data_IF_532271109059
#
_entry.id   IF_532271109059
#
_cell.length_a   1.000
_cell.length_b   1.000
_cell.length_c   1.000
_cell.angle_alpha   90.00
_cell.angle_beta   90.00
_cell.angle_gamma   90.00
#
_symmetry.space_group_name_H-M   'P 1'
#
loop_
_entity.id
_entity.type
_entity.pdbx_description
1 polymer ?
#
# COMPACT_ATOMS: atom_id res chain seq x y z
N UNK A 1 5.03 16.63 -10.34
CA UNK A 1 5.92 15.73 -10.01
C UNK A 1 7.04 16.86 -8.73
N UNK A 2 6.49 16.81 -7.75
CA UNK A 2 7.00 17.98 -6.40
C UNK A 2 8.94 18.10 -6.26
N UNK A 3 9.63 16.81 -7.52
CA UNK A 3 10.93 16.92 -7.04
C UNK A 3 12.21 17.16 -8.30
N UNK A 4 11.20 17.45 -9.60
CA UNK A 4 11.81 17.84 -10.95
C UNK A 4 12.92 18.82 -11.03
N UNK A 5 12.80 20.28 -9.65
CA UNK A 5 13.70 20.59 -10.05
C UNK A 5 15.12 20.45 -9.20
N UNK A 6 15.50 19.38 -8.41
CA UNK A 6 16.44 18.96 -8.10
C UNK A 6 17.52 18.21 -8.57
N UNK A 7 16.97 17.66 -10.04
CA UNK A 7 17.98 16.38 -11.08
C UNK A 7 18.15 15.38 -9.98
N UNK A 8 17.56 14.97 -8.88
CA UNK A 8 17.35 13.65 -7.96
C UNK A 8 16.43 12.75 -8.21
N UNK A 9 15.57 12.68 -9.52
CA UNK A 9 15.00 11.66 -10.33
C UNK A 9 15.67 10.50 -10.31
N UNK A 10 16.69 10.20 -10.85
CA UNK A 10 17.28 9.19 -10.83
C UNK A 10 17.71 8.25 -9.53
N UNK A 11 18.17 9.13 -8.69
CA UNK A 11 18.35 8.77 -7.30
C UNK A 11 17.21 8.27 -6.75
N UNK A 12 15.80 9.10 -6.73
CA UNK A 12 14.86 8.25 -6.04
C UNK A 12 14.42 7.59 -6.68
N UNK A 13 14.39 7.19 -7.85
CA UNK A 13 14.09 5.81 -8.70
C UNK A 13 14.77 4.51 -8.31
N UNK A 14 15.76 4.78 -7.81
CA UNK A 14 16.97 3.59 -8.01
C UNK A 14 17.08 3.83 -6.33
N UNK A 15 16.38 4.34 -5.65
CA UNK A 15 17.07 4.61 -4.08
C UNK A 15 15.90 4.36 -3.11
N UNK A 16 14.47 4.60 -3.84
CA UNK A 16 13.62 5.24 -2.65
C UNK A 16 13.06 3.82 -1.72
N UNK A 17 13.53 2.62 -2.28
CA UNK A 17 13.23 1.05 -1.34
C UNK A 17 13.91 1.86 0.33
N UNK A 18 15.36 1.97 0.05
CA UNK A 18 16.25 2.68 0.81
C UNK A 18 16.10 3.52 2.09
N UNK A 19 15.38 5.02 0.78
CA UNK A 19 15.10 5.86 1.79
C UNK A 19 14.02 5.44 2.44
N UNK A 20 12.70 4.59 2.79
CA UNK A 20 11.80 3.96 3.07
C UNK A 20 12.43 3.13 4.04
N UNK A 21 13.37 2.10 4.10
CA UNK A 21 13.74 1.42 5.22
C UNK A 21 14.35 2.18 6.27
N UNK A 22 15.35 3.23 5.91
CA UNK A 22 16.05 4.24 6.78
C UNK A 22 15.14 5.17 6.98
N UNK A 23 14.03 5.48 6.61
CA UNK A 23 13.27 6.40 7.29
C UNK A 23 11.95 5.21 8.18
N UNK A 24 12.36 4.46 8.29
CA UNK A 24 11.52 3.12 9.91
C UNK A 24 12.03 4.04 11.32
N UNK A 25 13.26 3.65 11.82
CA UNK A 25 13.52 4.24 13.00
C UNK A 25 13.12 6.10 13.37
N UNK A 26 13.20 6.65 12.21
CA UNK A 26 12.79 7.92 12.59
C UNK A 26 11.31 8.03 12.51
N UNK A 27 10.78 7.47 11.87
CA UNK A 27 9.32 7.46 11.78
C UNK A 27 8.46 7.18 13.01
N UNK A 28 9.04 5.74 13.77
CA UNK A 28 9.00 4.98 15.28
C UNK A 28 9.56 6.27 16.26
N UNK A 29 10.75 7.00 15.79
CA UNK A 29 11.12 7.77 17.20
C UNK A 29 10.07 8.79 17.04
N UNK A 30 10.27 9.80 15.90
CA UNK A 30 8.98 10.53 15.82
C UNK A 30 7.60 10.48 16.18
N UNK A 31 6.84 9.38 15.99
CA UNK A 31 5.80 8.61 17.02
C UNK A 31 5.72 8.76 18.18
N UNK A 32 7.03 8.18 19.02
CA UNK A 32 6.35 7.65 20.39
C UNK A 32 6.89 8.75 21.16
N UNK A 33 8.09 10.19 20.61
CA UNK A 33 8.64 11.16 20.82
C UNK A 33 6.82 12.22 21.41
N UNK A 34 6.92 12.41 20.16
CA UNK A 34 5.39 13.19 20.04
C UNK A 34 3.91 12.27 21.22
N UNK A 35 3.80 10.73 21.20
CA UNK A 35 2.63 10.12 21.88
C UNK A 35 2.70 10.46 23.43
N UNK A 36 1.66 11.28 23.43
CA UNK A 36 1.13 11.26 24.86
C UNK A 36 0.38 10.59 25.77
N UNK A 37 -0.24 10.03 24.42
CA UNK A 37 -1.90 8.72 24.64
C UNK A 37 -1.01 7.05 25.42
N UNK A 38 -1.25 7.11 26.41
CA UNK A 38 -1.28 5.63 27.00
C UNK A 38 -2.34 4.68 26.51
N UNK A 39 -1.88 3.65 25.69
CA UNK A 39 -2.72 2.91 25.24
C UNK A 39 -3.13 1.31 25.84
N UNK A 40 -4.41 0.82 26.05
CA UNK A 40 -4.37 -0.18 26.78
C UNK A 40 -4.07 -1.85 25.65
N UNK A 41 -4.58 -1.48 24.66
CA UNK A 41 -3.99 -2.34 23.67
C UNK A 41 -3.71 -2.22 22.40
N UNK A 42 -2.58 -2.28 22.43
CA UNK A 42 -1.65 -2.50 20.85
C UNK A 42 -2.75 -2.47 19.40
N UNK A 43 -3.75 -3.27 19.40
CA UNK A 43 -4.46 -2.95 18.08
C UNK A 43 -5.74 -2.45 17.85
N UNK A 44 -6.11 -1.82 19.23
CA UNK A 44 -7.17 -0.89 19.89
C UNK A 44 -6.45 0.31 19.27
N UNK A 45 -5.42 1.10 19.22
CA UNK A 45 -5.14 2.12 19.28
C UNK A 45 -4.75 2.35 17.26
N UNK A 46 -5.74 2.64 16.80
CA UNK A 46 -6.06 2.50 15.46
C UNK A 46 -4.45 4.12 14.62
N UNK A 47 -3.89 4.81 15.55
CA UNK A 47 -3.02 5.58 15.04
C UNK A 47 -1.96 5.07 15.15
N UNK A 48 -1.63 3.88 16.46
CA UNK A 48 -0.40 3.35 16.27
C UNK A 48 -0.47 2.11 15.19
N UNK A 49 -2.04 1.34 15.24
CA UNK A 49 -1.71 0.53 14.05
C UNK A 49 -1.51 1.14 12.44
N UNK A 50 -1.93 2.17 12.09
CA UNK A 50 -1.52 3.05 10.73
C UNK A 50 -0.12 2.80 10.76
N UNK A 51 0.67 3.77 12.45
CA UNK A 51 2.06 3.44 11.56
C UNK A 51 2.88 2.17 11.34
N UNK A 52 2.44 1.05 12.21
CA UNK A 52 2.71 -0.38 12.25
C UNK A 52 2.64 -0.76 10.76
N UNK A 53 1.54 -0.60 10.51
CA UNK A 53 0.91 -1.08 8.88
C UNK A 53 2.16 -0.65 7.89
N UNK A 54 2.40 0.67 7.99
CA UNK A 54 3.35 1.51 7.27
C UNK A 54 5.02 1.33 7.40
N UNK A 55 5.21 0.85 8.45
CA UNK A 55 6.54 0.36 8.70
C UNK A 55 6.63 -1.69 8.47
N UNK A 56 5.54 -2.20 8.76
CA UNK A 56 5.42 -3.49 7.85
C UNK A 56 5.55 -3.33 6.86
N UNK A 57 5.26 -2.54 5.83
CA UNK A 57 4.97 -2.00 4.54
C UNK A 57 6.40 -2.16 4.09
N UNK A 58 6.96 -0.81 4.28
CA UNK A 58 8.48 -0.51 4.16
C UNK A 58 9.53 -1.64 4.53
N UNK A 59 9.27 -2.64 5.08
CA UNK A 59 9.69 -4.01 5.23
C UNK A 59 9.76 -5.11 5.01
N UNK A 60 8.58 -4.86 3.81
CA UNK A 60 8.15 -6.24 2.88
C UNK A 60 8.19 -5.40 1.50
N UNK A 61 8.57 -4.01 1.38
CA UNK A 61 9.30 -3.07 -0.13
C UNK A 61 11.08 -3.73 0.28
N UNK A 62 11.08 -3.78 1.29
CA UNK A 62 13.13 -4.20 2.00
C UNK A 62 13.15 -5.74 1.18
N UNK A 63 12.11 -6.38 1.30
CA UNK A 63 12.48 -7.81 0.56
C UNK A 63 12.06 -8.00 -0.87
N UNK A 64 11.18 -6.82 -1.53
CA UNK A 64 10.99 -6.90 -2.54
C UNK A 64 11.46 -6.82 -3.75
N UNK A 65 12.42 -5.08 -2.79
CA UNK A 65 12.25 -4.26 -3.98
C UNK A 65 14.26 -3.76 -3.73
N UNK A 66 14.72 -4.30 -2.57
CA UNK A 66 16.19 -4.06 -2.48
C UNK A 66 16.55 -5.41 -2.15
N UNK A 67 16.41 -6.39 -1.26
CA UNK A 67 17.45 -7.93 -0.96
C UNK A 67 16.26 -8.58 -0.64
N UNK A 68 16.33 -9.79 -1.37
CA UNK A 68 15.11 -10.84 -1.61
C UNK A 68 15.82 -11.84 -0.15
N UNK A 69 14.95 -13.03 0.08
CA UNK A 69 15.44 -13.92 1.16
C UNK A 69 16.51 -14.89 0.56
N UNK A 70 17.04 -14.61 -0.65
CA UNK A 70 17.74 -15.44 -1.18
C UNK A 70 19.38 -14.52 -1.18
N UNK A 71 19.38 -12.87 -1.60
CA UNK A 71 20.18 -12.27 -1.36
C UNK A 71 20.11 -11.38 -2.86
N UNK A 72 19.14 -11.65 -3.42
CA UNK A 72 19.31 -11.22 -4.72
C UNK A 72 18.36 -9.82 -4.70
N UNK A 73 19.17 -8.72 -5.59
CA UNK A 73 19.24 -7.54 -5.42
C UNK A 73 17.90 -7.19 -6.29
N UNK A 74 16.62 -6.63 -5.69
CA UNK A 74 16.02 -6.02 -6.55
C UNK A 74 15.04 -7.06 -7.63
N UNK A 75 14.74 -8.19 -6.89
CA UNK A 75 14.46 -9.33 -7.56
C UNK A 75 12.95 -9.18 -8.09
N UNK A 76 12.12 -8.47 -7.38
CA UNK A 76 10.60 -8.24 -7.89
C UNK A 76 10.58 -8.12 -9.18
N UNK A 77 11.67 -6.94 -9.49
CA UNK A 77 11.33 -6.11 -11.21
C UNK A 77 11.21 -6.85 -11.74
N UNK A 78 11.91 -7.98 -11.85
CA UNK A 78 12.17 -9.21 -12.80
C UNK A 78 10.83 -10.17 -12.75
N UNK A 79 10.80 -10.38 -11.30
CA UNK A 79 9.48 -11.62 -11.33
C UNK A 79 8.48 -10.77 -12.04
N UNK A 80 7.99 -9.59 -11.74
CA UNK A 80 6.90 -9.14 -12.11
C UNK A 80 6.85 -8.88 -13.32
N UNK A 81 7.91 -8.52 -14.07
CA UNK A 81 7.91 -8.18 -15.53
C UNK A 81 7.50 -9.78 -16.27
N UNK A 82 8.64 -11.01 -15.79
CA UNK A 82 8.29 -12.25 -16.22
C UNK A 82 6.90 -12.69 -16.25
N UNK A 83 6.43 -12.36 -14.78
CA UNK A 83 4.64 -12.88 -14.41
C UNK A 83 3.91 -12.70 -15.32
N UNK A 84 3.95 -10.73 -15.89
CA UNK A 84 3.04 -10.33 -16.60
C UNK A 84 2.86 -10.90 -18.00
N UNK A 85 4.47 -10.98 -18.58
CA UNK A 85 4.48 -11.59 -20.01
C UNK A 85 4.20 -13.13 -20.12
N UNK A 86 4.22 -14.14 -18.99
CA UNK A 86 3.97 -15.05 -18.68
C UNK A 86 2.35 -14.99 -19.15
N UNK A 87 1.94 -13.98 -18.52
CA UNK A 87 0.08 -14.20 -18.03
C UNK A 87 -0.61 -13.98 -19.95
N UNK A 88 -0.04 -13.31 -20.58
CA UNK A 88 -0.05 -12.62 -21.93
C UNK A 88 0.35 -13.30 -22.84
N UNK A 89 1.24 -14.64 -22.62
CA UNK A 89 1.80 -15.76 -23.63
C UNK A 89 2.82 -14.65 -24.57
N UNK A 90 3.57 -13.80 -24.25
CA UNK A 90 4.27 -12.92 -24.88
C UNK A 90 5.84 -13.57 -25.00
N UNK A 91 6.22 -14.01 -26.18
CA UNK A 91 7.54 -14.59 -26.76
C UNK A 91 8.60 -13.45 -26.49
N UNK A 92 8.21 -12.02 -26.95
CA UNK A 92 9.78 -11.34 -26.80
C UNK A 92 9.82 -11.34 -24.83
N UNK A 93 11.07 -11.71 -24.70
CA UNK A 93 11.16 -10.95 -23.33
C UNK A 93 12.17 -9.91 -22.99
N UNK A 94 11.93 -9.22 -23.97
CA UNK A 94 12.73 -7.82 -23.28
C UNK A 94 11.58 -6.55 -23.47
N UNK A 95 10.24 -6.88 -23.87
CA UNK A 95 9.38 -6.18 -23.60
C UNK A 95 8.81 -5.46 -21.45
N UNK A 96 9.13 -4.23 -21.49
CA UNK A 96 9.42 -4.23 -19.80
C UNK A 96 7.39 -3.51 -19.54
N UNK A 97 6.98 -4.18 -19.36
CA UNK A 97 5.58 -4.18 -18.71
C UNK A 97 5.32 -3.23 -17.56
N UNK A 98 6.73 -3.40 -16.41
CA UNK A 98 6.73 -2.35 -15.26
C UNK A 98 7.66 -1.79 -15.03
N UNK A 99 7.71 -0.35 -15.61
CA UNK A 99 9.44 0.45 -15.28
C UNK A 99 10.01 0.28 -13.81
N UNK A 100 10.88 0.78 -14.06
CA UNK A 100 11.40 1.31 -12.48
C UNK A 100 10.71 2.35 -12.05
N UNK A 101 10.13 3.66 -12.53
CA UNK A 101 9.73 4.61 -12.43
C UNK A 101 8.37 4.38 -12.10
N UNK A 102 7.77 3.33 -12.53
CA UNK A 102 6.34 2.86 -12.50
C UNK A 102 6.16 2.18 -10.89
N UNK A 103 7.28 0.98 -10.69
CA UNK A 103 7.61 0.66 -9.64
C UNK A 103 7.50 1.61 -8.73
N UNK A 104 8.73 2.20 -8.73
CA UNK A 104 8.54 3.35 -7.87
C UNK A 104 7.35 4.53 -7.66
N UNK A 105 6.54 4.78 -8.67
CA UNK A 105 5.33 6.02 -8.34
C UNK A 105 4.15 4.87 -7.69
N UNK A 106 3.67 3.43 -8.43
CA UNK A 106 2.60 2.61 -7.74
C UNK A 106 2.95 2.64 -6.13
N UNK A 107 4.42 2.31 -5.60
CA UNK A 107 4.78 2.31 -4.20
C UNK A 107 4.59 3.59 -3.63
N UNK A 108 5.33 4.12 -3.52
CA UNK A 108 5.08 5.83 -3.33
C UNK A 108 3.94 6.51 -2.79
N UNK A 109 3.28 6.35 -4.63
CA UNK A 109 1.74 6.84 -4.03
C UNK A 109 0.54 5.71 -3.66
N UNK A 110 0.73 4.62 -3.65
CA UNK A 110 -0.17 3.57 -3.59
C UNK A 110 -0.12 2.89 -2.19
N UNK A 111 1.08 2.92 -1.39
CA UNK A 111 1.63 2.34 0.08
C UNK A 111 1.80 3.81 0.80
N UNK A 112 2.87 4.80 0.69
CA UNK A 112 3.59 5.37 1.34
C UNK A 112 2.22 6.59 1.38
N UNK A 113 1.94 7.35 0.79
CA UNK A 113 0.91 8.36 0.47
C UNK A 113 -0.46 8.10 1.21
N UNK A 114 -0.99 6.55 0.48
CA UNK A 114 -2.55 5.82 1.76
C UNK A 114 -2.11 5.98 3.42
N UNK A 115 -0.75 5.06 3.81
CA UNK A 115 -0.24 4.64 5.08
C UNK A 115 -0.35 5.96 5.44
N UNK A 116 0.41 7.41 5.15
CA UNK A 116 0.49 8.85 5.53
C UNK A 116 -0.75 9.47 5.94
N UNK A 117 -2.08 9.21 5.01
CA UNK A 117 -3.51 9.29 5.02
C UNK A 117 -3.22 8.70 6.20
N UNK A 118 -3.59 7.82 6.49
CA UNK A 118 -4.05 6.80 7.48
C UNK A 118 -3.13 7.05 9.00
N UNK A 119 -2.03 7.62 8.78
CA UNK A 119 -1.47 7.74 10.39
C UNK A 119 -2.10 9.66 10.55
N UNK A 120 -2.10 10.54 9.41
CA UNK A 120 -2.90 11.51 9.65
C UNK A 120 -4.41 11.89 9.98
N UNK A 121 -5.63 10.96 9.67
CA UNK A 121 -6.42 10.58 9.69
C UNK A 121 -7.22 9.59 10.79
N UNK A 122 -6.28 8.81 11.10
CA UNK A 122 -6.59 7.77 12.72
C UNK A 122 -7.45 8.13 13.74
N UNK A 123 -6.55 9.49 14.39
CA UNK A 123 -7.32 10.38 15.70
C UNK A 123 -9.05 10.37 14.83
N UNK A 124 -9.38 10.41 14.29
CA UNK A 124 -11.12 10.35 13.89
C UNK A 124 -11.98 9.63 12.97
N UNK A 125 -10.79 8.87 11.93
CA UNK A 125 -11.49 8.21 11.05
C UNK A 125 -10.90 7.08 10.68
N UNK A 126 -11.43 5.85 10.98
CA UNK A 126 -10.72 4.12 10.95
C UNK A 126 -10.53 3.75 9.24
N UNK A 127 -12.09 4.23 8.79
CA UNK A 127 -11.26 4.10 7.37
C UNK A 127 -10.10 3.98 6.48
N UNK A 128 -8.87 5.05 6.74
CA UNK A 128 -8.26 5.09 6.26
C UNK A 128 -7.06 3.84 6.59
N UNK A 129 -7.11 3.61 7.95
CA UNK A 129 -6.18 2.77 8.38
C UNK A 129 -6.97 1.38 7.89
N UNK A 130 -8.00 0.83 7.60
CA UNK A 130 -8.87 0.18 7.06
C UNK A 130 -8.30 -0.66 5.64
N UNK A 131 -8.37 0.58 5.14
CA UNK A 131 -7.54 0.95 3.33
C UNK A 131 -6.40 0.57 3.18
N UNK A 132 -5.69 0.96 3.95
CA UNK A 132 -4.26 0.75 4.18
C UNK A 132 -3.87 -1.15 5.09
N UNK A 133 -4.63 -1.38 6.05
CA UNK A 133 -4.74 -2.88 6.10
C UNK A 133 -5.44 -3.72 4.97
N UNK A 134 -5.88 -2.96 4.10
CA UNK A 134 -6.75 -4.17 2.86
C UNK A 134 -5.51 -3.97 1.99
N UNK A 135 -4.69 -3.00 1.48
CA UNK A 135 -3.71 -2.92 0.86
C UNK A 135 -2.77 -4.32 1.24
N UNK A 136 -2.44 -4.24 2.59
CA UNK A 136 -1.11 -4.95 3.29
C UNK A 136 -2.15 -6.72 3.04
N UNK A 137 -3.02 -6.76 3.19
CA UNK A 137 -3.95 -8.25 3.17
C UNK A 137 -4.02 -8.20 1.59
N UNK A 138 -4.87 -7.40 0.73
CA UNK A 138 -4.70 -8.19 -0.79
C UNK A 138 -3.21 -8.54 -1.18
N UNK A 139 -2.15 -7.23 -0.83
CA UNK A 139 -0.35 -7.69 -1.61
C UNK A 139 -0.42 -9.19 -1.08
N UNK A 140 -0.37 -9.63 0.06
CA UNK A 140 -0.11 -10.78 0.73
C UNK A 140 -0.85 -12.42 0.33
N UNK A 141 -1.87 -12.24 -0.14
CA UNK A 141 -2.89 -12.66 -0.94
C UNK A 141 -2.38 -12.78 -2.24
N UNK A 142 -1.80 -11.82 -2.71
CA UNK A 142 -1.13 -12.13 -3.92
C UNK A 142 0.24 -12.55 -4.39
N UNK A 143 1.26 -12.79 -3.19
CA UNK A 143 2.51 -13.34 -2.87
C UNK A 143 2.04 -14.81 -2.95
N UNK A 144 1.23 -15.16 -1.98
CA UNK A 144 1.02 -16.60 -1.57
C UNK A 144 0.32 -16.90 -3.06
N UNK A 145 -0.73 -16.57 -3.36
CA UNK A 145 -1.19 -17.70 -4.54
C UNK A 145 -0.60 -17.66 -5.33
N UNK A 146 0.62 -16.41 -6.08
CA UNK A 146 1.89 -17.07 -6.75
C UNK A 146 2.43 -17.82 -6.68
N UNK A 147 2.77 -17.63 -5.47
CA UNK A 147 3.71 -19.20 -5.08
C UNK A 147 3.36 -20.19 -5.14
N UNK A 148 2.26 -19.89 -4.61
CA UNK A 148 0.83 -21.30 -5.28
C UNK A 148 1.18 -22.14 -6.18
N UNK A 149 0.92 -21.09 -7.43
CA UNK A 149 0.47 -21.44 -8.76
C UNK A 149 2.07 -21.81 -9.25
N UNK A 150 3.20 -20.71 -9.43
CA UNK A 150 4.23 -21.48 -9.79
C UNK A 150 5.06 -22.24 -8.89
N UNK A 151 4.91 -22.77 -7.80
CA UNK A 151 5.07 -23.65 -6.95
C UNK A 151 6.63 -23.35 -6.76
N UNK A 152 6.80 -21.82 -6.32
CA UNK A 152 8.00 -21.76 -6.16
C UNK A 152 7.97 -20.08 -5.43
N UNK A 153 9.60 -19.64 -4.95
CA UNK A 153 9.42 -18.60 -3.81
C UNK A 153 9.28 -17.46 -4.90
N UNK A 154 8.68 -16.30 -4.33
CA UNK A 154 8.50 -14.80 -4.60
C UNK A 154 9.20 -13.59 -4.06
N UNK A 155 9.81 -12.81 -4.26
CA UNK A 155 10.52 -11.71 -3.72
C UNK A 155 8.87 -11.00 -3.08
N UNK A 156 8.88 -10.70 -1.55
CA UNK A 156 8.28 -10.70 -0.59
C UNK A 156 7.24 -11.24 -0.12
N UNK A 157 7.17 -12.92 -0.84
CA UNK A 157 6.57 -14.16 0.07
C UNK A 157 6.75 -14.28 1.76
N UNK A 158 8.36 -14.10 2.25
CA UNK A 158 8.42 -14.05 3.58
C UNK A 158 7.60 -13.11 4.69
N UNK A 159 8.02 -11.53 4.31
CA UNK A 159 7.20 -10.69 5.05
C UNK A 159 5.43 -11.00 4.67
N UNK A 160 5.09 -11.42 3.43
CA UNK A 160 4.04 -11.58 3.01
C UNK A 160 3.43 -12.52 4.18
N UNK A 161 3.71 -13.65 4.16
CA UNK A 161 3.22 -14.68 5.04
C UNK A 161 3.53 -14.26 7.41
N UNK A 162 4.82 -13.60 6.79
CA UNK A 162 5.70 -13.95 8.43
C UNK A 162 4.84 -12.06 9.03
N UNK A 163 4.30 -10.96 8.71
CA UNK A 163 4.06 -10.06 8.85
C UNK A 163 3.10 -9.86 8.60
N UNK A 164 2.73 -9.55 7.10
CA UNK A 164 1.25 -9.12 6.60
C UNK A 164 0.22 -10.01 7.02
N UNK A 165 0.04 -11.24 6.58
CA UNK A 165 -0.90 -11.71 6.81
C UNK A 165 -1.47 -11.93 8.91
N UNK A 166 -0.65 -11.90 9.61
CA UNK A 166 -0.61 -11.97 11.02
C UNK A 166 -1.42 -10.62 11.08
N UNK A 167 -0.80 -9.72 10.63
CA UNK A 167 -1.28 -8.26 11.14
C UNK A 167 -2.68 -8.43 11.01
N UNK A 168 -2.59 -8.40 9.34
CA UNK A 168 -4.19 -7.62 9.04
C UNK A 168 -5.07 -8.55 9.70
N UNK A 169 -5.15 -9.64 9.85
CA UNK A 169 -6.16 -10.65 10.21
C UNK A 169 -6.27 -10.44 12.05
N UNK A 170 -5.04 -10.15 12.32
CA UNK A 170 -5.58 -9.56 13.87
C UNK A 170 -6.11 -8.11 14.03
N UNK A 171 -5.46 -7.46 13.72
CA UNK A 171 -7.00 -5.74 13.38
C UNK A 171 -8.09 -5.42 12.92
N UNK A 172 -8.31 -6.51 11.48
CA UNK A 172 -9.71 -6.85 11.42
C UNK A 172 -10.65 -7.76 12.16
N UNK A 173 -9.84 -8.35 13.00
CA UNK A 173 -10.32 -9.28 13.65
C UNK A 173 -10.77 -8.25 14.73
N UNK A 174 -9.97 -7.79 15.35
CA UNK A 174 -9.53 -6.82 17.08
C UNK A 174 -10.96 -5.77 16.45
N UNK A 175 -10.82 -5.04 15.25
CA UNK A 175 -12.10 -4.06 14.90
C UNK A 175 -13.66 -4.47 14.41
N UNK A 176 -13.99 -5.82 13.81
CA UNK A 176 -15.04 -6.31 14.18
C UNK A 176 -15.84 -6.74 14.95
N UNK A 177 -15.00 -6.82 16.14
CA UNK A 177 -15.15 -7.01 18.07
C UNK A 177 -15.35 -5.93 18.28
N UNK A 178 -14.95 -4.96 18.68
CA UNK A 178 -14.85 -3.58 18.86
C UNK A 178 -15.70 -2.79 18.48
N UNK A 179 -15.90 -2.97 17.12
CA UNK A 179 -17.00 -1.94 16.35
C UNK A 179 -18.20 -2.84 15.81
N UNK A 180 -19.49 -2.45 15.90
CA UNK A 180 -20.64 -3.69 15.50
C UNK A 180 -20.59 -2.86 14.49
N UNK A 181 -20.64 -1.61 14.12
CA UNK A 181 -20.83 -0.53 12.66
C UNK A 181 -19.82 -1.01 11.72
N UNK A 182 -18.75 -1.39 11.97
CA UNK A 182 -17.56 -1.69 11.07
C UNK A 182 -17.24 -2.37 9.98
N UNK A 183 -18.38 -3.43 10.16
CA UNK A 183 -18.64 -4.71 9.00
C UNK A 183 -18.25 -3.82 7.69
N UNK A 184 -19.12 -3.23 7.17
CA UNK A 184 -19.36 -2.45 6.19
C UNK A 184 -17.69 -1.51 5.86
N UNK A 185 -17.08 -1.14 6.59
CA UNK A 185 -16.13 -0.08 6.68
C UNK A 185 -14.95 -1.44 6.15
N UNK A 186 -14.85 -2.64 6.59
CA UNK A 186 -13.80 -3.59 6.52
C UNK A 186 -13.83 -4.41 5.24
N UNK A 187 -15.28 -4.36 4.68
CA UNK A 187 -15.77 -4.89 3.75
C UNK A 187 -15.24 -3.96 2.38
N UNK A 188 -15.44 -2.82 2.47
CA UNK A 188 -14.90 -1.83 1.60
C UNK A 188 -13.31 -1.30 1.56
N UNK A 189 -13.21 -1.43 2.25
CA UNK A 189 -11.24 -1.60 2.63
C UNK A 189 -10.69 -2.76 1.65
N UNK A 190 -11.26 -3.59 1.86
CA UNK A 190 -10.66 -4.92 1.27
C UNK A 190 -11.14 -4.69 -0.43
N UNK A 191 -12.31 -4.37 -0.42
CA UNK A 191 -12.61 -3.97 -1.81
C UNK A 191 -12.48 -3.05 -2.56
N UNK A 192 -11.85 -1.98 -2.11
CA UNK A 192 -11.01 -1.05 -2.14
C UNK A 192 -9.57 -1.30 -2.62
N UNK A 193 -9.30 -2.29 -1.80
CA UNK A 193 -7.70 -2.60 -1.99
C UNK A 193 -7.48 -3.76 -3.51
N UNK A 194 -8.48 -4.31 -3.63
CA UNK A 194 -8.42 -5.53 -4.52
C UNK A 194 -8.49 -4.27 -6.31
N UNK A 195 -9.46 -3.66 -5.89
CA UNK A 195 -9.75 -2.53 -7.19
C UNK A 195 -8.02 -1.84 -7.12
N UNK A 196 -7.53 -1.50 -6.48
CA UNK A 196 -6.39 -0.89 -6.26
C UNK A 196 -5.16 -1.52 -7.01
N UNK A 197 -4.85 -2.81 -6.95
CA UNK A 197 -4.50 -3.43 -7.53
C UNK A 197 -4.79 -3.99 -9.01
N UNK A 198 -6.11 -4.20 -9.49
CA UNK A 198 -6.79 -4.31 -10.45
C UNK A 198 -6.35 -2.83 -11.35
N UNK A 199 -6.81 -1.79 -10.71
CA UNK A 199 -6.08 -0.25 -11.21
C UNK A 199 -4.93 -0.64 -11.90
N UNK A 200 -3.93 -0.79 -10.56
CA UNK A 200 -2.56 -1.18 -10.97
C UNK A 200 -2.20 -2.08 -11.89
N UNK A 201 -2.85 -3.09 -12.17
CA UNK A 201 -2.28 -4.48 -13.34
C UNK A 201 -3.04 -3.76 -14.62
N UNK A 202 -4.12 -3.24 -14.86
CA UNK A 202 -4.91 -2.82 -15.84
C UNK A 202 -4.06 -1.48 -16.31
N UNK A 203 -3.83 -0.61 -15.32
CA UNK A 203 -2.94 0.63 -16.01
C UNK A 203 -1.57 -0.28 -16.30
N UNK A 204 -0.99 -0.60 -15.83
CA UNK A 204 0.80 -0.96 -16.36
C UNK A 204 0.18 -1.48 -17.92
N UNK A 205 -0.42 -2.64 -18.12
CA UNK A 205 -1.38 -3.13 -19.29
C UNK A 205 -1.73 -2.09 -20.70
N UNK A 206 -2.52 -1.14 -19.92
CA UNK A 206 -3.21 -0.56 -20.86
C UNK A 206 -2.00 0.87 -21.27
N UNK A 207 -0.58 1.58 -20.38
CA UNK A 207 0.30 1.91 -20.79
C UNK A 207 1.35 1.38 -21.70
N UNK A 208 1.80 0.39 -21.37
CA UNK A 208 3.14 -0.06 -22.07
C UNK A 208 2.71 -1.69 -22.59
N UNK A 209 1.30 -1.86 -22.56
CA UNK A 209 1.00 -3.14 -23.77
C UNK A 209 0.47 -2.51 -24.63
N UNK A 210 -0.49 -2.07 -24.56
CA UNK A 210 -1.64 -1.58 -25.55
C UNK A 210 -1.40 -0.32 -25.96
N UNK A 211 -0.53 0.41 -25.65
CA UNK A 211 -0.35 1.93 -25.45
C UNK A 211 -1.56 2.54 -25.44
N UNK A 212 -2.43 2.41 -24.94
CA UNK A 212 -3.69 3.05 -24.92
C UNK A 212 -3.96 4.72 -24.27
N UNK A 213 -2.98 4.73 -23.37
CA UNK A 213 -2.68 5.67 -22.60
C UNK A 213 -1.23 6.07 -21.97
N UNK A 214 -1.09 7.71 -21.99
CA UNK A 214 0.25 7.78 -21.79
C UNK A 214 0.71 7.34 -19.78
N UNK A 215 1.99 6.86 -19.87
CA UNK A 215 2.30 6.17 -18.32
C UNK A 215 1.99 7.75 -17.13
N UNK A 216 2.22 8.78 -17.71
CA UNK A 216 2.04 10.07 -16.66
C UNK A 216 0.56 10.13 -16.18
N UNK A 217 -0.46 9.85 -17.25
CA UNK A 217 -2.24 9.70 -17.20
C UNK A 217 -2.44 8.80 -16.27
N UNK A 218 -1.89 7.48 -16.55
CA UNK A 218 -2.00 6.08 -15.08
C UNK A 218 -1.58 6.46 -14.22
N UNK A 219 -0.26 7.11 -13.47
CA UNK A 219 0.48 7.78 -12.74
C UNK A 219 -0.60 8.59 -11.93
N UNK A 220 -1.09 9.47 -12.80
CA UNK A 220 -2.44 10.24 -12.08
C UNK A 220 -3.77 9.67 -11.18
N UNK A 221 -3.65 8.34 -11.92
CA UNK A 221 -5.37 8.01 -11.70
C UNK A 221 -4.84 7.27 -10.46
N UNK A 222 -3.54 6.85 -10.50
CA UNK A 222 -3.46 5.72 -8.61
C UNK A 222 -2.93 6.80 -7.44
N UNK A 223 -2.65 8.14 -8.20
CA UNK A 223 -2.72 9.09 -7.60
C UNK A 223 -3.95 9.66 -6.38
N UNK A 224 -5.06 9.59 -7.44
CA UNK A 224 -6.00 9.92 -7.01
C UNK A 224 -6.81 9.07 -6.40
N UNK A 225 -6.64 7.83 -6.45
CA UNK A 225 -7.34 6.40 -6.00
C UNK A 225 -6.82 6.69 -4.88
N UNK A 226 -5.13 7.10 -4.34
CA UNK A 226 -4.73 6.54 -3.21
C UNK A 226 -5.30 7.49 -2.36
N UNK A 227 -5.95 8.81 -2.71
CA UNK A 227 -6.63 9.47 -1.65
C UNK A 227 -7.94 9.32 -1.41
N UNK A 228 -8.99 8.64 -2.30
CA UNK A 228 -10.26 8.45 -2.31
C UNK A 228 -10.79 7.99 -0.29
N UNK A 229 -9.21 6.91 0.44
CA UNK A 229 -9.92 6.65 1.70
C UNK A 229 -9.75 7.89 2.46
N UNK A 230 -9.30 8.97 2.45
CA UNK A 230 -9.43 10.20 3.17
C UNK A 230 -10.53 10.37 3.31
N UNK A 231 -11.37 10.01 2.46
CA UNK A 231 -13.07 10.98 2.51
C UNK A 231 -14.11 9.61 2.21
N UNK A 232 -13.93 9.05 2.58
CA UNK A 232 -15.33 7.94 2.17
C UNK A 232 -15.61 7.26 3.83
N UNK A 233 -16.62 7.37 4.63
CA UNK A 233 -16.62 7.22 5.85
C UNK A 233 -16.55 7.89 6.65
N UNK A 234 -15.77 9.31 6.10
CA UNK A 234 -16.29 10.36 7.06
C UNK A 234 -16.87 10.77 8.06
N UNK A 235 -16.90 10.59 9.19
CA UNK A 235 -17.92 10.35 9.69
C UNK A 235 -18.30 12.34 10.79
N UNK A 236 -17.27 12.94 10.60
CA UNK A 236 -17.19 14.37 10.60
C UNK A 236 -18.52 15.09 9.95
N UNK A 237 -18.58 14.68 9.47
CA UNK A 237 -19.90 15.88 8.45
C UNK A 237 -21.21 15.25 9.07
N UNK A 238 -21.54 14.67 9.92
CA UNK A 238 -22.94 14.49 10.49
C UNK A 238 -22.97 15.84 11.50
N UNK A 239 -22.05 16.37 12.30
CA UNK A 239 -22.37 17.11 13.42
C UNK A 239 -23.15 18.61 12.68
N UNK A 240 -22.76 18.98 11.68
CA UNK A 240 -23.14 20.49 10.78
C UNK A 240 -24.47 20.18 10.24
N UNK A 241 -25.20 19.19 10.19
CA UNK A 241 -26.55 18.73 10.01
C UNK A 241 -27.90 19.58 11.16
N UNK A 242 -27.47 18.75 12.04
CA UNK A 242 -28.16 19.19 13.41
C UNK A 242 -28.20 20.55 13.79
N UNK A 243 -27.42 21.34 13.28
CA UNK A 243 -27.74 22.73 14.15
C UNK A 243 -28.64 24.00 12.92
N UNK A 244 -29.61 23.64 12.20
CA UNK A 244 -29.87 24.14 11.24
C UNK A 244 -31.45 23.98 11.23
N UNK A 245 -32.01 22.93 11.76
CA UNK A 245 -33.38 22.35 11.92
C UNK A 245 -34.27 22.95 12.61
N UNK A 246 -33.93 23.90 13.59
CA UNK A 246 -34.81 24.26 14.64
C UNK A 246 -34.58 26.07 14.70
N UNK A 247 -35.59 26.75 13.58
CA UNK A 247 -35.74 27.99 13.96
C UNK A 247 -37.22 27.94 12.94
#
# INVERSE_FOLDING_TARGET
MLWLPLGQHDFLIENWMKIGTYAVPFLLFAFFSSRTEQTDSFLADTKLMSVTLLVAYLTHQFEEHWVDLFGNQYAFYGYLNTLLLGILDAQDSTIILASQTAIFVINTSLVWLVGAIAIWRSPNHLFPTLAMNGIVLVNAISHILSSIIKQAYNPGLLTAIALFVPLAIAFYRKVLVTNSSANLQVIMSIIWAILAHIILIVGLLAANWFELIPEPVYFVVLVIWSVIPAFLFNSANKTSQVLFSET
#
